data_IF_083017669956
#
_entry.id   IF_083017669956
#
_cell.length_a   1.000
_cell.length_b   1.000
_cell.length_c   1.000
_cell.angle_alpha   90.00
_cell.angle_beta   90.00
_cell.angle_gamma   90.00
#
_symmetry.space_group_name_H-M   'P 1'
#
loop_
_entity.id
_entity.type
_entity.pdbx_description
1 polymer ?
#
# COMPACT_ATOMS: atom_id res chain seq x y z
N UNK A 1 -6.55 10.96 5.25
CA UNK A 1 -7.62 10.06 4.03
C UNK A 1 -7.35 8.46 3.61
N UNK A 2 -8.30 7.47 3.94
CA UNK A 2 -8.35 6.36 3.65
C UNK A 2 -9.21 6.08 2.50
N UNK A 3 -7.78 5.89 1.07
CA UNK A 3 -8.20 6.07 -0.15
C UNK A 3 -8.27 4.67 -0.42
N UNK A 4 -8.26 3.70 0.25
CA UNK A 4 -7.96 2.02 -0.07
C UNK A 4 -7.42 1.89 -1.52
N UNK A 5 -6.92 2.60 -2.72
CA UNK A 5 -6.20 2.58 -3.67
C UNK A 5 -5.14 3.54 -3.85
N UNK A 6 -3.84 3.00 -4.29
CA UNK A 6 -2.67 3.90 -4.69
C UNK A 6 -2.43 2.74 -5.96
N UNK A 7 -1.98 4.43 -6.98
CA UNK A 7 -1.46 3.56 -8.14
C UNK A 7 0.44 4.60 -8.33
N UNK A 8 1.24 3.70 -8.23
CA UNK A 8 2.48 3.97 -7.88
C UNK A 8 3.43 3.29 -9.25
N UNK A 9 2.79 2.60 -10.31
CA UNK A 9 3.90 2.32 -11.24
C UNK A 9 4.18 1.10 -11.42
N UNK A 10 5.01 0.64 -12.46
CA UNK A 10 5.72 -0.62 -12.44
C UNK A 10 6.85 -0.80 -11.14
N UNK A 11 7.13 -2.03 -10.77
CA UNK A 11 8.01 -2.34 -9.34
C UNK A 11 9.32 -2.28 -9.88
N UNK A 12 9.57 -1.79 -11.28
CA UNK A 12 11.27 -1.96 -11.84
C UNK A 12 12.31 -0.33 -10.96
N UNK A 13 11.59 0.78 -10.78
CA UNK A 13 12.74 2.02 -10.46
C UNK A 13 12.17 2.07 -8.98
N UNK A 14 13.47 2.60 -8.47
CA UNK A 14 13.74 2.79 -7.21
C UNK A 14 12.75 3.45 -6.15
N UNK A 15 12.40 4.53 -6.66
CA UNK A 15 11.43 5.77 -6.50
C UNK A 15 9.94 5.15 -6.42
N UNK A 16 9.14 3.76 -6.77
CA UNK A 16 8.04 3.48 -7.18
C UNK A 16 8.38 2.50 -5.99
N UNK A 17 9.80 1.19 -5.70
CA UNK A 17 9.45 0.61 -4.85
C UNK A 17 9.96 0.92 -3.70
N UNK A 18 10.23 2.38 -3.70
CA UNK A 18 10.05 3.19 -1.89
C UNK A 18 8.71 3.16 -1.91
N UNK A 19 7.91 3.51 -2.37
CA UNK A 19 6.33 3.87 -2.06
C UNK A 19 5.65 2.52 -1.22
N UNK A 20 6.05 1.00 -2.14
CA UNK A 20 5.78 -0.14 -1.73
C UNK A 20 6.17 -0.33 -0.67
N UNK A 21 7.49 -0.30 -0.57
CA UNK A 21 8.31 -0.46 0.54
C UNK A 21 7.53 0.24 2.42
N UNK A 22 7.66 1.33 1.79
CA UNK A 22 6.97 2.60 2.53
C UNK A 22 4.96 2.10 3.24
N UNK A 23 4.65 1.15 2.54
CA UNK A 23 3.44 0.29 2.87
C UNK A 23 3.34 -0.90 3.48
N UNK A 24 4.69 -1.90 3.31
CA UNK A 24 4.76 -2.68 4.43
C UNK A 24 5.38 -2.54 5.48
N UNK A 25 6.03 -1.25 6.02
CA UNK A 25 6.40 -0.41 6.89
C UNK A 25 5.36 0.05 8.02
N UNK A 26 4.27 0.31 7.42
CA UNK A 26 3.03 0.98 7.59
C UNK A 26 2.23 -0.72 8.21
N UNK A 27 1.73 -1.64 7.50
CA UNK A 27 1.64 -2.67 7.75
C UNK A 27 2.00 -3.59 8.72
N UNK A 28 3.61 -3.45 9.16
CA UNK A 28 4.39 -4.25 10.33
C UNK A 28 3.88 -3.14 11.84
N UNK A 29 3.87 -1.60 11.29
CA UNK A 29 3.29 -0.99 12.23
C UNK A 29 2.35 -0.99 13.14
N UNK A 30 1.45 -1.36 12.44
CA UNK A 30 -0.43 -1.79 12.24
C UNK A 30 -0.18 -2.53 13.51
N UNK A 31 0.52 -3.76 13.24
CA UNK A 31 0.71 -4.94 13.99
C UNK A 31 -0.38 -5.88 13.70
N UNK A 32 -0.82 -5.82 12.70
CA UNK A 32 -1.78 -7.42 12.25
C UNK A 32 -3.36 -6.12 11.76
N UNK A 33 -3.27 -5.16 12.62
CA UNK A 33 -4.32 -4.45 12.10
C UNK A 33 -4.46 -3.56 11.00
N UNK A 34 -3.83 -4.10 10.05
CA UNK A 34 -3.83 -3.74 8.66
C UNK A 34 -4.90 -4.30 7.86
N UNK A 35 -5.55 -4.06 7.15
CA UNK A 35 -6.96 -3.77 6.30
C UNK A 35 -6.41 -4.21 4.75
N UNK A 36 -5.95 -5.10 4.40
CA UNK A 36 -6.26 -5.39 2.60
C UNK A 36 -7.51 -5.19 1.93
N UNK A 37 -7.91 -4.57 1.37
CA UNK A 37 -9.01 -3.84 0.54
C UNK A 37 -9.41 -4.87 -0.96
N UNK A 38 -8.41 -5.20 -1.48
CA UNK A 38 -8.96 -5.60 -2.72
C UNK A 38 -10.01 -4.72 -3.98
N UNK A 39 -10.90 -6.23 -4.06
CA UNK A 39 -11.95 -5.17 -4.53
C UNK A 39 -13.07 -4.77 -3.84
N UNK A 40 -13.18 -4.58 -2.61
CA UNK A 40 -14.03 -4.06 -1.70
C UNK A 40 -13.42 -2.23 -1.29
N UNK A 41 -12.28 -2.11 -2.08
CA UNK A 41 -11.81 -0.53 -2.11
C UNK A 41 -12.59 0.16 -3.35
N UNK A 42 -12.69 -0.47 -4.47
CA UNK A 42 -13.16 -0.01 -5.51
C UNK A 42 -14.76 0.23 -5.40
N UNK A 43 -15.19 1.10 -4.93
CA UNK A 43 -16.74 2.06 -5.09
C UNK A 43 -17.20 3.02 -5.88
#
# INVERSE_FOLDING_TARGET
>A
LNCHQIKTGSLCRGERTAKYNQLLRIEEDLGGMGVYWDKAGFR
#
